data_IF_401513807853
#
_entry.id   IF_401513807853
#
_cell.length_a   1.000
_cell.length_b   1.000
_cell.length_c   1.000
_cell.angle_alpha   90.00
_cell.angle_beta   90.00
_cell.angle_gamma   90.00
#
_symmetry.space_group_name_H-M   'P 1'
#
loop_
_entity.id
_entity.type
_entity.pdbx_description
1 polymer ?
#
# COMPACT_ATOMS: atom_id res chain seq x y z
N UNK A 1 -3.03 14.74 13.62
CA UNK A 1 -2.91 14.82 12.19
C UNK A 1 -2.43 16.23 12.25
N UNK A 2 -1.02 16.59 11.65
CA UNK A 2 -0.50 17.40 11.05
C UNK A 2 -1.09 18.06 9.58
N UNK A 3 -1.90 18.78 9.49
CA UNK A 3 -2.37 19.50 8.09
C UNK A 3 -1.00 20.25 8.10
N UNK A 4 0.34 19.77 6.63
CA UNK A 4 1.19 20.64 6.29
C UNK A 4 0.78 21.50 5.64
N UNK A 5 0.86 22.75 6.13
CA UNK A 5 0.87 24.24 5.04
C UNK A 5 1.54 24.54 4.52
N UNK A 6 1.65 24.25 2.83
CA UNK A 6 2.49 24.85 2.14
C UNK A 6 2.88 23.01 1.08
N UNK A 7 1.99 23.58 -0.62
CA UNK A 7 2.30 22.82 -1.12
C UNK A 7 1.73 21.35 -1.41
N UNK A 8 1.51 20.72 -0.06
CA UNK A 8 0.86 19.51 0.32
C UNK A 8 -0.30 18.90 0.55
N UNK A 9 -0.80 17.94 -0.20
CA UNK A 9 -2.27 17.98 0.41
C UNK A 9 -3.06 16.53 0.49
N UNK A 10 -3.32 16.31 1.45
CA UNK A 10 -3.68 14.87 1.90
C UNK A 10 -5.17 14.78 1.71
N UNK A 11 -5.26 13.36 0.94
CA UNK A 11 -6.63 13.00 -0.07
C UNK A 11 -7.89 12.54 1.76
N UNK A 12 -7.38 12.78 2.81
CA UNK A 12 -8.17 12.07 3.48
C UNK A 12 -9.07 13.81 4.24
N UNK A 13 -8.61 15.10 3.67
CA UNK A 13 -9.52 15.98 3.66
C UNK A 13 -10.98 15.34 3.66
N UNK A 14 -11.71 16.23 4.91
CA UNK A 14 -13.41 16.31 4.89
C UNK A 14 -13.82 17.05 3.28
N UNK A 15 -14.01 15.76 2.18
CA UNK A 15 -14.42 16.53 1.32
C UNK A 15 -15.79 17.51 1.94
N UNK A 16 -16.20 18.71 1.02
CA UNK A 16 -17.53 19.45 1.28
C UNK A 16 -19.00 18.35 0.40
N UNK A 17 -19.17 17.31 1.34
CA UNK A 17 -20.73 16.75 0.42
C UNK A 17 -21.59 17.17 -0.04
N UNK A 18 -22.17 18.36 0.22
CA UNK A 18 -23.15 19.09 0.11
C UNK A 18 -22.89 20.17 -1.06
N UNK A 19 -21.77 20.17 -1.50
CA UNK A 19 -21.06 20.69 -2.44
C UNK A 19 -21.61 20.28 -3.83
N UNK A 20 -21.79 20.53 -4.65
CA UNK A 20 -21.35 19.99 -6.23
C UNK A 20 -20.13 19.70 -6.58
N UNK A 21 -19.27 18.86 -7.38
CA UNK A 21 -17.78 18.51 -7.47
C UNK A 21 -17.01 19.54 -8.56
N UNK A 22 -17.81 20.33 -9.65
CA UNK A 22 -17.75 21.38 -10.13
C UNK A 22 -17.40 23.01 -8.83
N UNK A 23 -18.13 23.23 -8.42
CA UNK A 23 -18.33 23.94 -7.11
C UNK A 23 -16.62 23.55 -6.24
N UNK A 24 -16.84 22.62 -5.61
CA UNK A 24 -15.75 21.98 -4.55
C UNK A 24 -14.70 22.71 -5.06
N UNK A 25 -14.28 22.15 -6.41
CA UNK A 25 -13.07 22.05 -7.12
C UNK A 25 -13.06 23.55 -7.34
N UNK A 26 -13.67 24.68 -7.73
CA UNK A 26 -13.72 25.78 -7.71
C UNK A 26 -13.46 26.80 -6.31
N UNK A 27 -14.08 26.10 -5.37
CA UNK A 27 -13.43 26.33 -4.10
C UNK A 27 -12.13 26.09 -3.93
N UNK A 28 -11.63 25.12 -3.85
CA UNK A 28 -10.41 24.67 -3.21
C UNK A 28 -9.24 25.17 -4.53
N UNK A 29 -9.68 25.55 -5.63
CA UNK A 29 -8.74 26.69 -6.56
C UNK A 29 -8.55 28.07 -5.96
N UNK A 30 -9.89 28.63 -5.44
CA UNK A 30 -9.49 29.57 -4.66
C UNK A 30 -8.48 29.60 -3.56
N UNK A 31 -8.42 28.83 -2.57
CA UNK A 31 -8.47 28.33 -1.48
C UNK A 31 -6.56 28.21 -1.38
N UNK A 32 -6.07 27.43 -2.68
CA UNK A 32 -5.06 27.81 -3.34
C UNK A 32 -4.35 28.62 -4.08
N UNK A 33 -5.15 29.44 -4.33
CA UNK A 33 -4.51 30.67 -4.70
C UNK A 33 -4.46 31.13 -6.39
N UNK A 34 -5.04 29.90 -6.72
CA UNK A 34 -5.06 30.14 -8.38
C UNK A 34 -5.59 31.21 -9.31
N UNK A 35 -4.92 32.01 -9.92
CA UNK A 35 -5.63 33.14 -10.18
C UNK A 35 -6.66 32.83 -11.20
N UNK A 36 -7.92 33.72 -10.97
CA UNK A 36 -9.30 33.69 -11.34
C UNK A 36 -9.03 33.12 -13.22
N UNK A 37 -8.65 33.48 -13.61
CA UNK A 37 -8.75 33.55 -15.56
C UNK A 37 -8.11 31.94 -15.32
N UNK A 38 -7.27 31.47 -14.59
CA UNK A 38 -6.74 30.27 -15.12
C UNK A 38 -7.45 29.35 -14.43
N UNK A 39 -8.17 29.60 -13.87
CA UNK A 39 -9.23 28.30 -12.54
C UNK A 39 -9.99 27.61 -13.37
N UNK A 40 -10.97 28.00 -14.39
CA UNK A 40 -11.35 27.20 -15.15
C UNK A 40 -10.51 26.50 -15.95
N UNK A 41 -9.75 26.15 -16.74
CA UNK A 41 -8.80 25.87 -17.33
C UNK A 41 -8.28 24.31 -16.33
N UNK A 42 -7.50 25.01 -15.27
CA UNK A 42 -7.06 24.07 -14.33
C UNK A 42 -8.04 22.89 -13.17
N UNK A 43 -9.73 23.34 -13.18
CA UNK A 43 -10.55 22.25 -13.33
C UNK A 43 -11.03 21.64 -14.06
N UNK A 44 -11.23 22.27 -15.71
CA UNK A 44 -11.43 21.11 -16.40
C UNK A 44 -10.07 20.27 -16.71
N UNK A 45 -8.94 20.10 -16.50
CA UNK A 45 -7.68 19.13 -16.87
C UNK A 45 -7.85 18.36 -15.93
N UNK A 46 -8.00 19.10 -14.33
CA UNK A 46 -7.68 17.96 -13.46
C UNK A 46 -9.44 17.24 -13.07
N UNK A 47 -10.31 17.86 -13.85
CA UNK A 47 -11.51 16.65 -13.98
C UNK A 47 -11.26 15.91 -15.17
N UNK A 48 -10.83 16.01 -16.07
CA UNK A 48 -10.49 14.89 -17.20
C UNK A 48 -9.87 13.68 -16.69
N UNK A 49 -8.38 14.38 -15.81
CA UNK A 49 -7.06 13.40 -15.22
C UNK A 49 -7.65 12.57 -14.32
N UNK A 50 -8.83 12.95 -13.28
CA UNK A 50 -9.92 11.95 -12.27
C UNK A 50 -10.61 11.25 -13.06
N UNK A 51 -10.99 11.34 -14.26
CA UNK A 51 -12.34 10.81 -14.99
C UNK A 51 -13.36 11.43 -14.15
N UNK A 52 -13.81 12.17 -13.80
CA UNK A 52 -14.60 13.05 -13.26
C UNK A 52 -16.12 13.83 -14.09
N UNK A 53 -16.03 13.34 -15.52
CA UNK A 53 -16.51 14.86 -16.85
C UNK A 53 -18.51 13.76 -16.26
N UNK A 54 -18.67 12.77 -16.19
CA UNK A 54 -19.67 12.12 -16.15
C UNK A 54 -20.82 12.93 -14.92
N UNK A 55 -20.16 13.14 -13.90
CA UNK A 55 -20.55 13.43 -12.01
C UNK A 55 -20.16 14.83 -11.91
N UNK A 56 -19.41 15.77 -12.85
CA UNK A 56 -18.81 16.89 -12.10
C UNK A 56 -19.83 18.17 -11.45
N UNK A 57 -21.09 18.18 -12.32
CA UNK A 57 -22.80 18.71 -11.70
C UNK A 57 -23.07 17.91 -10.74
N UNK A 58 -22.95 16.73 -10.21
CA UNK A 58 -23.51 15.93 -9.25
C UNK A 58 -23.02 16.34 -7.80
N UNK A 59 -24.04 16.50 -6.77
CA UNK A 59 -23.14 16.53 -5.17
C UNK A 59 -22.14 15.29 -4.96
N UNK A 60 -21.65 15.97 -4.11
CA UNK A 60 -20.24 14.76 -3.93
C UNK A 60 -21.12 13.63 -3.06
N UNK A 61 -22.03 14.31 -1.88
CA UNK A 61 -22.67 13.24 -1.10
C UNK A 61 -23.14 11.98 -1.70
N UNK A 62 -23.75 12.69 -3.13
CA UNK A 62 -24.77 11.41 -3.60
C UNK A 62 -23.48 10.37 -4.87
N UNK A 63 -22.24 10.23 -4.79
CA UNK A 63 -21.04 10.02 -4.88
C UNK A 63 -20.69 8.49 -4.58
N UNK A 64 -20.34 7.11 -5.38
CA UNK A 64 -20.26 6.13 -4.44
C UNK A 64 -18.32 6.44 -4.26
N UNK A 65 -17.84 5.98 -3.36
CA UNK A 65 -16.78 6.10 -2.71
C UNK A 65 -15.82 6.24 -3.37
N UNK A 66 -15.29 5.72 -4.40
CA UNK A 66 -14.09 5.52 -5.67
C UNK A 66 -14.57 6.87 -5.91
N UNK A 67 -15.80 7.19 -6.79
CA UNK A 67 -16.14 9.01 -7.26
C UNK A 67 -15.45 9.79 -5.89
N UNK A 68 -15.68 9.76 -4.59
CA UNK A 68 -15.07 11.00 -3.71
C UNK A 68 -14.05 10.61 -3.86
N UNK A 69 -13.37 9.55 -3.96
CA UNK A 69 -11.83 9.51 -3.78
C UNK A 69 -11.02 10.32 -4.99
N UNK A 70 -11.57 9.98 -6.02
CA UNK A 70 -11.27 10.74 -7.30
C UNK A 70 -11.34 12.09 -6.76
N UNK A 71 -12.45 12.99 -6.46
CA UNK A 71 -12.83 14.42 -6.16
C UNK A 71 -11.98 14.33 -5.75
N UNK A 72 -11.12 13.59 -4.43
CA UNK A 72 -10.04 14.36 -3.19
C UNK A 72 -9.09 14.15 -4.03
N UNK A 73 -8.75 13.39 -4.63
CA UNK A 73 -7.32 13.13 -5.72
C UNK A 73 -7.23 14.46 -6.91
N UNK A 74 -8.50 14.91 -7.82
CA UNK A 74 -8.76 15.96 -8.41
C UNK A 74 -8.38 17.15 -7.68
N UNK A 75 -8.48 17.54 -6.22
CA UNK A 75 -8.25 18.65 -5.42
C UNK A 75 -7.15 18.04 -5.26
N UNK A 76 -6.31 16.98 -4.70
CA UNK A 76 -4.75 16.85 -4.46
C UNK A 76 -3.81 17.78 -5.65
N UNK A 77 -4.14 17.33 -6.69
CA UNK A 77 -3.86 17.82 -7.96
C UNK A 77 -3.53 18.77 -8.71
N UNK A 78 -4.80 19.83 -8.24
CA UNK A 78 -5.14 21.35 -8.47
C UNK A 78 -4.26 22.19 -8.11
N UNK A 79 -3.65 22.87 -9.32
CA UNK A 79 -2.59 23.79 -8.80
C UNK A 79 -1.10 23.09 -9.43
N UNK A 80 -1.06 21.84 -9.94
CA UNK A 80 -0.02 20.84 -10.28
C UNK A 80 1.01 21.19 -9.32
N UNK A 81 1.18 21.01 -7.98
CA UNK A 81 1.93 20.55 -6.97
C UNK A 81 3.03 19.68 -7.47
N UNK A 82 4.49 20.29 -7.32
CA UNK A 82 5.39 19.14 -7.46
C UNK A 82 5.56 18.04 -6.87
N UNK A 83 4.82 17.95 -5.41
CA UNK A 83 4.95 16.84 -4.51
C UNK A 83 3.03 16.37 -4.27
N UNK A 84 2.91 14.99 -4.49
CA UNK A 84 1.52 14.88 -4.16
C UNK A 84 1.74 13.83 -2.98
N UNK A 85 1.13 13.81 -2.20
CA UNK A 85 1.05 13.14 -0.78
C UNK A 85 -0.48 12.43 -1.12
N UNK A 86 -0.50 11.06 -0.70
CA UNK A 86 -2.12 10.39 -0.70
C UNK A 86 -1.43 9.09 0.29
N UNK A 87 -2.61 9.91 1.42
CA UNK A 87 -2.79 8.53 2.61
C UNK A 87 -3.78 7.73 2.46
N UNK A 88 -3.49 6.18 2.23
CA UNK A 88 -4.57 5.18 1.79
C UNK A 88 -5.59 5.38 0.60
N UNK A 89 -5.00 5.56 -0.39
CA UNK A 89 -5.67 6.05 -1.67
C UNK A 89 -6.63 4.99 -1.70
N UNK A 90 -6.92 3.85 -1.61
CA UNK A 90 -7.27 2.57 -2.14
C UNK A 90 -8.10 1.90 -1.12
N UNK A 91 -8.26 2.30 -0.05
CA UNK A 91 -9.29 1.65 1.05
C UNK A 91 -10.47 1.63 0.81
N UNK A 92 -10.77 0.55 0.77
CA UNK A 92 -12.47 0.08 0.94
C UNK A 92 -12.99 0.51 -0.26
N UNK A 93 -12.08 0.86 -1.66
CA UNK A 93 -12.48 0.38 -3.25
C UNK A 93 -12.78 -1.00 -3.56
N UNK A 94 -13.47 -1.16 -4.37
CA UNK A 94 -13.51 -2.38 -5.19
C UNK A 94 -12.40 -2.80 -5.71
N UNK A 95 -11.73 -3.87 -6.52
CA UNK A 95 -11.07 -4.22 -7.56
C UNK A 95 -11.03 -3.81 -8.42
N UNK A 96 -12.04 -3.43 -9.50
CA UNK A 96 -11.91 -2.60 -10.11
C UNK A 96 -11.66 -0.67 -10.04
N UNK A 97 -12.25 -0.35 -9.00
CA UNK A 97 -11.68 1.24 -8.85
C UNK A 97 -10.49 1.37 -8.44
N UNK A 98 -9.80 -0.40 -7.19
CA UNK A 98 -8.54 -0.25 -6.86
C UNK A 98 -7.59 -0.26 -8.61
N UNK A 99 -7.98 -0.89 -9.60
CA UNK A 99 -6.47 -0.47 -10.97
C UNK A 99 -6.91 0.62 -11.77
N UNK A 100 -8.05 1.30 -11.64
CA UNK A 100 -8.26 2.56 -12.11
C UNK A 100 -7.48 4.04 -10.89
N UNK A 101 -7.67 3.62 -9.65
CA UNK A 101 -6.91 4.83 -9.05
C UNK A 101 -5.37 4.34 -9.18
N UNK A 102 -4.79 3.57 -9.36
CA UNK A 102 -3.71 2.99 -9.36
C UNK A 102 -3.04 2.98 -10.82
N UNK A 103 -3.95 3.28 -12.46
CA UNK A 103 -3.47 3.66 -13.49
C UNK A 103 -3.50 5.41 -13.37
N UNK A 104 -4.16 5.80 -12.92
CA UNK A 104 -4.08 7.10 -12.27
C UNK A 104 -2.97 7.98 -11.31
N UNK A 105 -2.87 7.70 -10.43
CA UNK A 105 -1.39 7.38 -9.49
C UNK A 105 0.46 7.60 -10.69
N UNK A 106 -0.29 6.15 -11.26
CA UNK A 106 1.07 5.86 -12.18
C UNK A 106 0.56 7.06 -13.39
N UNK A 107 0.01 8.24 -13.91
CA UNK A 107 -0.10 8.61 -14.96
C UNK A 107 0.03 10.43 -13.82
N UNK A 108 0.21 10.10 -13.12
CA UNK A 108 0.45 11.64 -12.05
C UNK A 108 2.33 11.64 -11.71
N UNK A 109 2.81 10.58 -11.09
CA UNK A 109 4.15 10.16 -11.50
C UNK A 109 5.11 10.17 -12.20
N UNK A 110 4.55 10.50 -13.51
CA UNK A 110 5.08 10.90 -14.74
C UNK A 110 5.67 12.37 -14.33
N UNK A 111 5.01 12.76 -13.99
CA UNK A 111 5.13 14.71 -13.53
C UNK A 111 5.10 15.09 -12.30
N UNK A 112 4.91 14.37 -11.43
CA UNK A 112 5.12 14.76 -9.71
C UNK A 112 5.64 13.89 -9.54
N UNK A 113 5.69 14.28 -8.11
CA UNK A 113 6.78 13.34 -7.14
C UNK A 113 5.81 12.58 -6.22
N UNK A 114 4.86 11.56 -5.84
CA UNK A 114 4.16 11.31 -5.74
C UNK A 114 4.54 9.96 -4.26
N UNK A 115 3.66 10.89 -3.45
CA UNK A 115 4.39 9.76 -1.70
C UNK A 115 3.15 9.46 -1.44
N UNK A 116 2.73 7.67 -1.45
CA UNK A 116 1.36 7.20 -0.90
C UNK A 116 1.65 6.09 0.38
N UNK A 117 0.82 6.49 1.06
CA UNK A 117 0.80 4.99 2.56
C UNK A 117 -0.04 4.27 1.80
N UNK A 118 0.20 3.04 2.42
CA UNK A 118 -0.48 2.05 2.42
C UNK A 118 -0.34 0.68 3.31
N UNK A 119 -1.33 0.02 3.95
CA UNK A 119 -0.93 -1.13 4.66
C UNK A 119 -0.71 -2.79 3.79
N UNK A 120 -0.91 -2.88 2.26
CA UNK A 120 -0.93 -3.83 1.52
C UNK A 120 0.56 -3.75 0.88
N UNK A 121 1.45 -4.30 1.14
CA UNK A 121 2.26 -4.36 0.72
C UNK A 121 2.24 -4.49 -1.05
N UNK A 122 1.24 -6.14 -1.69
CA UNK A 122 0.79 -5.82 -2.88
C UNK A 122 0.60 -4.59 -3.74
N UNK A 123 -0.17 -3.90 -3.07
CA UNK A 123 -0.65 -2.68 -3.50
C UNK A 123 0.41 -1.52 -4.08
N UNK A 124 1.19 -1.57 -3.22
CA UNK A 124 2.09 -0.52 -3.37
C UNK A 124 3.35 -0.84 -4.43
N UNK A 125 4.06 -2.16 -4.45
CA UNK A 125 4.26 -3.45 -5.29
C UNK A 125 4.56 -3.06 -6.87
N UNK A 126 2.96 -2.51 -6.74
CA UNK A 126 2.69 -2.50 -8.60
C UNK A 126 2.76 -1.06 -8.81
N UNK A 127 2.64 0.06 -7.98
CA UNK A 127 3.05 1.26 -8.29
C UNK A 127 3.70 2.41 -7.86
N UNK A 128 5.05 1.45 -6.69
CA UNK A 128 5.78 2.85 -6.23
C UNK A 128 6.95 1.92 -6.65
N UNK A 129 7.92 3.39 -6.99
CA UNK A 129 9.05 2.55 -7.70
C UNK A 129 10.34 2.56 -6.29
N UNK A 130 10.18 2.93 -5.22
CA UNK A 130 10.80 3.17 -4.27
C UNK A 130 9.44 2.77 -2.69
N UNK A 131 10.01 2.19 -1.96
CA UNK A 131 9.23 1.70 -0.58
C UNK A 131 10.24 2.40 0.26
N UNK A 132 9.59 2.61 1.98
CA UNK A 132 9.90 2.87 3.08
C UNK A 132 9.12 2.27 3.79
N UNK A 133 9.47 1.21 4.53
CA UNK A 133 9.00 0.35 5.83
C UNK A 133 9.32 1.29 7.12
N UNK A 134 8.01 1.95 7.92
CA UNK A 134 8.23 2.58 9.30
C UNK A 134 7.02 1.22 9.81
N UNK A 135 7.74 0.93 11.24
CA UNK A 135 7.51 0.72 12.35
C UNK A 135 7.39 1.02 13.50
N UNK A 136 6.55 1.31 14.36
CA UNK A 136 6.50 2.01 15.65
C UNK A 136 7.86 3.13 15.59
N UNK A 137 7.50 4.38 14.44
CA UNK A 137 8.06 5.40 13.95
C UNK A 137 9.14 5.55 13.86
N UNK A 138 9.94 4.22 13.57
CA UNK A 138 11.33 4.15 12.92
C UNK A 138 11.29 3.60 11.47
N UNK A 139 12.30 3.62 10.45
CA UNK A 139 12.51 3.97 9.37
C UNK A 139 13.17 2.34 9.43
N UNK A 140 12.17 1.11 9.46
CA UNK A 140 12.97 -0.21 9.63
C UNK A 140 13.92 -0.65 7.87
N UNK A 141 13.16 -0.70 7.09
CA UNK A 141 14.02 -0.91 5.77
C UNK A 141 13.63 0.26 4.23
N UNK A 142 14.34 0.66 3.62
CA UNK A 142 14.03 1.58 2.48
C UNK A 142 14.92 1.33 1.28
N UNK A 143 13.95 0.57 0.19
CA UNK A 143 14.83 0.02 -0.97
C UNK A 143 13.57 -0.27 -2.31
N UNK A 144 14.06 -0.29 -3.58
CA UNK A 144 13.18 -0.64 -4.66
C UNK A 144 12.08 -2.38 -3.76
N UNK A 145 10.80 -2.22 -4.57
CA UNK A 145 10.14 -3.71 -4.53
C UNK A 145 10.58 -4.76 -4.32
N UNK A 146 11.64 -5.08 -5.76
CA UNK A 146 12.34 -6.20 -5.72
C UNK A 146 13.45 -7.04 -4.83
N UNK A 147 13.90 -5.83 -4.09
CA UNK A 147 15.44 -5.87 -3.28
C UNK A 147 14.85 -6.15 -2.16
N UNK A 148 13.32 -5.21 -1.74
CA UNK A 148 12.85 -5.82 -0.74
C UNK A 148 12.04 -7.32 -0.31
N UNK A 149 11.63 -8.11 -1.41
CA UNK A 149 11.39 -8.62 -1.67
C UNK A 149 12.25 -9.85 -1.86
N UNK A 150 13.33 -9.74 -2.42
CA UNK A 150 14.83 -10.61 -1.96
C UNK A 150 15.74 -10.75 -0.17
N UNK A 151 15.33 -9.69 0.02
CA UNK A 151 15.67 -9.40 1.61
C UNK A 151 14.41 -10.21 2.30
N UNK A 152 13.38 -9.82 2.14
CA UNK A 152 12.42 -11.20 2.93
C UNK A 152 12.36 -12.39 2.21
N UNK A 153 12.35 -12.73 1.34
CA UNK A 153 12.59 -14.29 0.78
C UNK A 153 13.68 -14.89 1.24
N UNK A 154 14.69 -14.06 1.48
CA UNK A 154 16.09 -14.67 2.31
C UNK A 154 16.08 -15.54 3.62
N UNK A 155 14.56 -16.02 4.31
CA UNK A 155 14.23 -17.04 5.52
C UNK A 155 13.09 -17.28 5.15
N UNK A 156 12.21 -17.96 4.29
CA UNK A 156 11.05 -18.78 4.52
C UNK A 156 10.59 -19.47 6.12
N UNK A 157 9.96 -19.25 6.79
CA UNK A 157 9.66 -19.98 7.78
C UNK A 157 8.43 -20.61 7.71
N UNK A 158 8.81 -21.99 7.89
CA UNK A 158 8.51 -23.34 8.05
C UNK A 158 7.25 -24.02 9.40
N UNK A 159 6.19 -24.16 9.52
CA UNK A 159 5.89 -24.53 10.67
C UNK A 159 5.67 -26.00 10.54
N UNK A 160 5.89 -26.90 11.54
CA UNK A 160 5.91 -28.37 10.97
C UNK A 160 5.40 -28.53 12.96
N UNK A 161 3.98 -29.46 12.52
CA UNK A 161 3.48 -30.30 14.00
C UNK A 161 3.43 -31.33 13.94
N UNK A 162 4.64 -32.07 14.61
CA UNK A 162 4.72 -33.79 14.80
C UNK A 162 4.30 -34.22 15.90
N UNK A 163 4.46 -35.32 16.27
CA UNK A 163 4.23 -36.44 17.35
C UNK A 163 4.70 -37.36 17.66
N UNK A 164 5.89 -36.55 18.33
CA UNK A 164 7.70 -36.78 18.56
C UNK A 164 7.79 -35.58 19.57
N UNK A 165 8.75 -35.45 20.65
CA UNK A 165 9.53 -34.66 21.41
C UNK A 165 10.26 -34.13 20.82
N UNK A 166 10.48 -32.76 21.64
CA UNK A 166 11.12 -31.90 20.95
C UNK A 166 12.49 -32.10 20.87
N UNK A 167 13.47 -33.02 21.37
CA UNK A 167 14.79 -33.46 21.17
C UNK A 167 14.45 -34.03 19.89
N UNK A 168 14.10 -35.02 19.64
CA UNK A 168 13.80 -36.34 18.56
C UNK A 168 13.26 -35.05 17.22
N UNK A 169 12.76 -34.22 17.49
CA UNK A 169 12.30 -33.19 16.13
C UNK A 169 13.26 -32.73 15.75
N UNK A 170 13.95 -31.80 16.87
CA UNK A 170 15.31 -31.24 16.51
C UNK A 170 16.66 -32.08 16.11
N UNK A 171 16.39 -33.55 16.41
CA UNK A 171 17.35 -34.45 15.65
C UNK A 171 17.40 -35.01 14.49
N UNK A 172 15.99 -34.81 13.92
CA UNK A 172 15.66 -35.43 12.75
C UNK A 172 15.94 -34.28 11.65
N UNK A 173 15.58 -32.59 12.12
CA UNK A 173 16.10 -31.28 11.21
C UNK A 173 17.27 -31.08 10.99
N UNK A 174 18.41 -31.40 12.36
CA UNK A 174 19.58 -31.36 12.06
C UNK A 174 20.27 -31.89 11.25
N UNK A 175 19.45 -32.74 10.60
CA UNK A 175 19.72 -33.83 8.93
C UNK A 175 19.89 -33.36 8.23
N UNK A 176 18.56 -31.67 7.99
CA UNK A 176 18.24 -31.10 6.50
C UNK A 176 18.99 -30.34 6.21
N UNK A 177 19.37 -30.00 5.07
CA UNK A 177 20.03 -28.93 4.42
C UNK A 177 19.37 -27.77 4.55
N UNK A 178 20.05 -26.80 4.21
CA UNK A 178 19.33 -25.40 4.21
C UNK A 178 18.30 -24.74 5.47
N UNK A 179 18.73 -25.48 6.54
CA UNK A 179 17.86 -24.93 7.86
C UNK A 179 18.65 -23.86 8.37
N UNK A 180 18.66 -22.45 8.73
CA UNK A 180 19.46 -21.86 9.32
C UNK A 180 18.94 -21.49 10.37
N UNK A 181 17.62 -21.92 11.25
CA UNK A 181 17.38 -21.58 12.54
C UNK A 181 16.03 -22.60 13.11
N UNK A 182 16.52 -23.10 14.04
CA UNK A 182 15.25 -24.55 14.46
C UNK A 182 14.63 -23.84 16.04
N UNK A 183 13.50 -23.54 16.08
CA UNK A 183 12.63 -23.56 17.41
C UNK A 183 11.52 -24.53 17.63
N UNK A 184 11.84 -24.82 18.59
CA UNK A 184 10.27 -26.13 18.99
C UNK A 184 10.47 -25.82 19.83
N UNK A 185 8.89 -26.00 20.30
CA UNK A 185 8.10 -26.06 21.41
C UNK A 185 6.99 -27.28 21.56
N UNK A 186 7.73 -27.61 22.89
CA UNK A 186 6.08 -29.10 23.73
C UNK A 186 5.15 -28.54 23.50
N UNK A 187 4.15 -29.17 23.08
CA UNK A 187 2.40 -28.88 23.65
C UNK A 187 1.89 -30.18 24.70
N UNK A 188 0.89 -29.84 24.93
CA UNK A 188 0.52 -30.13 26.82
C UNK A 188 0.14 -31.94 26.22
N UNK A 189 -0.46 -31.84 24.60
CA UNK A 189 -0.64 -33.41 23.89
C UNK A 189 0.28 -34.09 23.34
N UNK A 190 1.18 -33.84 23.73
CA UNK A 190 2.40 -34.79 23.32
C UNK A 190 2.73 -34.48 21.96
N UNK A 191 2.46 -33.62 21.51
CA UNK A 191 3.51 -32.92 19.82
C UNK A 191 4.14 -32.11 20.14
N UNK A 192 4.79 -31.57 19.05
CA UNK A 192 6.03 -30.71 19.47
C UNK A 192 5.93 -29.76 18.11
N UNK A 193 5.84 -29.04 18.26
CA UNK A 193 5.37 -27.34 17.15
C UNK A 193 6.99 -27.02 16.89
N UNK A 194 7.55 -27.37 15.46
CA UNK A 194 8.87 -27.05 15.14
C UNK A 194 8.36 -25.77 14.32
N UNK A 195 9.56 -24.51 14.78
CA UNK A 195 9.54 -23.72 13.61
C UNK A 195 10.63 -23.35 13.06
N UNK A 196 10.76 -23.03 11.64
CA UNK A 196 12.21 -23.34 10.97
C UNK A 196 12.45 -22.25 10.31
N UNK A 197 13.60 -21.84 9.81
CA UNK A 197 13.62 -20.88 9.17
C UNK A 197 14.95 -21.13 7.72
N UNK A 198 14.11 -20.95 6.68
CA UNK A 198 15.33 -21.71 5.64
C UNK A 198 16.41 -20.45 5.40
N UNK A 199 17.71 -21.14 5.00
CA UNK A 199 18.65 -20.30 3.94
C UNK A 199 18.40 -20.24 2.51
N UNK A 200 18.28 -18.83 2.14
CA UNK A 200 18.39 -18.58 0.59
C UNK A 200 17.07 -18.66 -0.03
N UNK A 201 15.90 -19.04 0.61
CA UNK A 201 14.63 -19.09 0.04
C UNK A 201 14.48 -20.48 -0.54
N UNK A 202 15.27 -21.39 -0.24
CA UNK A 202 15.31 -22.49 -0.46
C UNK A 202 13.52 -23.31 -0.42
N UNK A 203 13.08 -23.95 -0.90
CA UNK A 203 11.81 -25.12 -0.45
C UNK A 203 12.23 -26.06 -0.07
N UNK A 204 11.96 -26.09 1.22
CA UNK A 204 12.46 -27.39 1.93
C UNK A 204 11.34 -28.59 2.36
N UNK A 205 9.95 -28.31 1.89
CA UNK A 205 9.00 -29.12 2.39
C UNK A 205 8.68 -30.25 2.28
N UNK A 206 9.31 -30.66 0.86
CA UNK A 206 10.02 -31.79 -0.05
C UNK A 206 10.98 -33.04 0.98
N UNK A 207 12.17 -31.98 1.54
CA UNK A 207 12.84 -32.74 2.14
C UNK A 207 12.68 -32.79 3.60
N UNK A 208 11.38 -32.36 4.31
CA UNK A 208 10.99 -32.27 5.92
C UNK A 208 10.15 -33.26 5.76
N UNK A 209 9.18 -33.76 4.28
CA UNK A 209 8.14 -34.59 4.40
C UNK A 209 9.19 -35.92 4.23
N UNK A 210 10.63 -36.32 3.70
CA UNK A 210 10.98 -37.43 3.55
C UNK A 210 11.60 -37.87 5.20
N UNK A 211 12.30 -36.15 5.55
CA UNK A 211 12.88 -36.58 7.20
C UNK A 211 11.72 -37.12 8.13
N UNK A 212 10.41 -36.58 8.15
CA UNK A 212 9.24 -36.89 8.73
C UNK A 212 8.83 -38.64 8.60
N UNK A 213 8.70 -39.31 7.41
CA UNK A 213 7.92 -40.30 7.03
C UNK A 213 8.49 -41.44 7.87
#
# INVERSE_FOLDING_TARGET
SACLVGSEMCIRDRLYVDMQVMEYLGFAAELKGIPKQQRESAIDEVIQMAKLEDVKMRLIRNLSKGYRQRVGLAQAILGFPEIIILDEPTVGLDPKQIIEIRELIRELAKKHTVILSSHILAEIREVCDYILIISKGKLVASDTPDRLEEKMSGTETVEILAKASAAEVRAILLNVEHISNIHTQERADKTCSARIQTEGGCDIREALFFAFA
#
